data_IF_630208302535
#
_entry.id   IF_630208302535
#
_cell.length_a   1.000
_cell.length_b   1.000
_cell.length_c   1.000
_cell.angle_alpha   90.00
_cell.angle_beta   90.00
_cell.angle_gamma   90.00
#
_symmetry.space_group_name_H-M   'P 1'
#
loop_
_entity.id
_entity.type
_entity.pdbx_description
1 polymer ?
#
# COMPACT_ATOMS: atom_id res chain seq x y z
N UNK A 1 -26.70 6.27 0.43
CA UNK A 1 -26.96 4.92 -0.89
C UNK A 1 -26.02 4.13 -1.53
N UNK A 2 -24.52 5.11 -1.54
CA UNK A 2 -23.27 4.95 -2.29
C UNK A 2 -22.62 4.06 -0.97
N UNK A 3 -22.45 4.94 0.38
CA UNK A 3 -21.84 4.23 1.05
C UNK A 3 -21.68 2.63 1.16
N UNK A 4 -23.01 1.88 1.80
CA UNK A 4 -22.82 0.78 1.33
C UNK A 4 -22.54 -0.06 0.26
N UNK A 5 -22.47 0.48 -0.81
CA UNK A 5 -22.23 0.21 -1.95
C UNK A 5 -20.44 0.03 -1.98
N UNK A 6 -20.10 0.97 -1.70
CA UNK A 6 -18.38 1.95 -1.76
C UNK A 6 -17.90 0.43 -0.63
N UNK A 7 -18.50 0.55 0.23
CA UNK A 7 -18.44 -0.39 1.48
C UNK A 7 -18.43 -2.12 0.69
N UNK A 8 -19.49 -2.41 0.29
CA UNK A 8 -19.41 -3.62 -0.32
C UNK A 8 -18.15 -3.98 -1.13
N UNK A 9 -17.68 -2.84 -2.55
CA UNK A 9 -17.22 -2.81 -3.40
C UNK A 9 -15.76 -3.24 -2.85
N UNK A 10 -15.40 -2.54 -1.79
CA UNK A 10 -14.19 -2.95 -0.84
C UNK A 10 -14.55 -4.14 0.08
N UNK A 11 -15.07 -4.34 0.37
CA UNK A 11 -15.15 -5.78 1.61
C UNK A 11 -15.07 -6.87 0.29
N UNK A 12 -15.63 -7.17 -1.07
CA UNK A 12 -15.53 -7.62 -2.13
C UNK A 12 -14.22 -7.75 -2.84
N UNK A 13 -13.39 -6.73 -2.85
CA UNK A 13 -12.00 -6.46 -3.49
C UNK A 13 -11.06 -7.10 -2.48
N UNK A 14 -11.27 -6.88 -1.33
CA UNK A 14 -10.20 -7.23 -0.23
C UNK A 14 -10.90 -8.76 0.03
N UNK A 15 -12.17 -9.62 0.37
CA UNK A 15 -12.26 -10.99 0.24
C UNK A 15 -11.47 -11.57 -1.15
N UNK A 16 -11.79 -10.84 -2.52
CA UNK A 16 -10.97 -11.61 -3.75
C UNK A 16 -9.56 -11.42 -3.25
N UNK A 17 -8.88 -10.42 -2.71
CA UNK A 17 -7.36 -9.90 -2.45
C UNK A 17 -7.19 -10.83 -1.43
N UNK A 18 -7.43 -11.46 -0.67
CA UNK A 18 -6.92 -12.44 0.72
C UNK A 18 -7.51 -13.64 -0.21
N UNK A 19 -8.21 -14.31 -0.98
CA UNK A 19 -8.30 -15.68 -1.73
C UNK A 19 -7.78 -15.89 -2.51
N UNK A 20 -6.74 -15.39 -3.57
CA UNK A 20 -5.69 -14.75 -4.22
C UNK A 20 -4.16 -15.05 -3.26
N UNK A 21 -4.18 -14.20 -2.47
CA UNK A 21 -3.32 -14.50 -1.25
C UNK A 21 -3.14 -15.77 -0.80
N UNK A 22 -3.99 -16.57 -0.22
CA UNK A 22 -4.35 -17.92 0.18
C UNK A 22 -3.88 -19.03 -1.12
N UNK A 23 -4.66 -18.58 -2.04
CA UNK A 23 -4.20 -19.75 -3.56
C UNK A 23 -2.86 -19.36 -3.89
N UNK A 24 -2.17 -18.26 -3.83
CA UNK A 24 -0.53 -17.77 -4.42
C UNK A 24 0.02 -18.80 -3.54
N UNK A 25 -0.02 -18.80 -1.96
CA UNK A 25 0.66 -18.87 -0.87
C UNK A 25 0.67 -20.50 -0.86
N UNK A 26 -0.57 -20.95 -1.07
CA UNK A 26 -0.76 -22.77 -1.21
C UNK A 26 -0.05 -23.33 -2.38
N UNK A 27 0.14 -22.39 -3.54
CA UNK A 27 0.66 -23.03 -4.86
C UNK A 27 2.07 -22.38 -4.91
N UNK A 28 2.37 -22.03 -3.91
CA UNK A 28 4.02 -21.64 -4.17
C UNK A 28 4.45 -22.43 -3.33
N UNK A 29 3.77 -22.75 -2.01
CA UNK A 29 4.61 -23.82 -1.18
C UNK A 29 4.69 -25.23 -1.73
N UNK A 30 3.52 -25.57 -2.10
CA UNK A 30 3.46 -26.86 -2.99
C UNK A 30 4.39 -26.87 -4.42
N UNK A 31 5.13 -26.02 -4.73
CA UNK A 31 6.10 -25.61 -5.84
C UNK A 31 7.27 -25.78 -5.37
N UNK A 32 7.31 -24.92 -4.19
CA UNK A 32 8.99 -25.36 -3.12
C UNK A 32 9.10 -26.46 -2.45
N UNK A 33 7.87 -27.41 -2.07
CA UNK A 33 8.03 -28.73 -1.92
C UNK A 33 8.49 -29.53 -3.03
N UNK A 34 7.52 -29.85 -4.36
CA UNK A 34 7.98 -30.22 -5.63
C UNK A 34 9.70 -29.98 -5.71
N UNK A 35 10.17 -28.78 -5.60
CA UNK A 35 11.45 -28.13 -5.88
C UNK A 35 12.51 -29.25 -5.10
N UNK A 36 11.95 -28.55 -3.72
CA UNK A 36 12.67 -29.73 -2.76
C UNK A 36 13.11 -31.67 -3.13
N UNK A 37 11.95 -31.97 -3.41
CA UNK A 37 11.97 -33.17 -3.78
C UNK A 37 12.79 -33.99 -5.02
N UNK A 38 13.02 -32.93 -6.08
CA UNK A 38 13.55 -32.96 -7.02
C UNK A 38 14.79 -33.15 -6.74
N UNK A 39 15.51 -32.06 -5.72
CA UNK A 39 16.67 -31.78 -5.27
C UNK A 39 17.21 -32.93 -4.65
N UNK A 40 16.09 -33.46 -3.83
CA UNK A 40 16.58 -34.90 -3.34
C UNK A 40 16.88 -36.13 -4.25
N UNK A 41 16.05 -35.88 -5.17
CA UNK A 41 16.49 -36.84 -6.46
C UNK A 41 17.55 -36.63 -7.18
N UNK A 42 17.83 -35.58 -7.49
CA UNK A 42 19.24 -34.43 -8.10
C UNK A 42 20.25 -35.00 -7.19
N UNK A 43 20.08 -34.97 -5.96
CA UNK A 43 21.01 -35.84 -5.09
C UNK A 43 21.37 -37.03 -4.92
N UNK A 44 20.39 -37.72 -5.07
CA UNK A 44 20.62 -39.45 -4.53
C UNK A 44 21.13 -39.86 -6.26
N UNK A 45 20.81 -38.56 -7.51
CA UNK A 45 21.67 -39.19 -8.82
C UNK A 45 22.89 -38.96 -9.00
N UNK A 46 23.24 -37.43 -8.17
CA UNK A 46 24.58 -37.19 -8.29
C UNK A 46 25.48 -37.51 -7.26
N UNK A 47 25.06 -38.51 -6.16
CA UNK A 47 25.66 -39.66 -5.28
C UNK A 47 26.35 -40.81 -6.23
N UNK A 48 25.73 -41.38 -7.34
CA UNK A 48 26.28 -42.30 -7.87
C UNK A 48 27.77 -41.71 -8.80
N UNK A 49 28.12 -40.38 -8.71
CA UNK A 49 29.35 -40.42 -9.14
C UNK A 49 30.62 -40.21 -8.16
N UNK A 50 29.95 -39.90 -7.29
CA UNK A 50 30.70 -39.93 -5.76
C UNK A 50 30.87 -41.65 -5.01
N UNK A 51 30.47 -42.22 -5.30
CA UNK A 51 29.99 -44.01 -4.67
C UNK A 51 31.57 -44.21 -4.95
N UNK A 52 32.69 -44.65 -4.35
CA UNK A 52 33.84 -45.10 -4.09
C UNK A 52 33.70 -46.43 -4.53
N UNK A 53 32.62 -47.62 -4.58
CA UNK A 53 32.13 -48.43 -4.90
C UNK A 53 31.60 -49.20 -6.14
N UNK A 54 32.17 -47.71 -7.14
CA UNK A 54 31.63 -47.81 -8.30
C UNK A 54 33.13 -47.74 -9.29
N UNK A 55 33.66 -48.86 -9.81
CA UNK A 55 35.16 -48.97 -9.93
C UNK A 55 35.04 -48.21 -11.46
N UNK A 56 35.51 -47.60 -11.77
CA UNK A 56 36.09 -46.24 -12.76
C UNK A 56 35.99 -47.09 -14.20
N UNK A 57 36.30 -48.50 -13.89
CA UNK A 57 36.26 -48.96 -15.21
C UNK A 57 34.60 -49.78 -15.54
N UNK A 58 34.20 -49.54 -14.82
CA UNK A 58 32.89 -49.82 -15.08
C UNK A 58 31.81 -49.19 -16.00
N UNK A 59 31.22 -50.48 -17.21
CA UNK A 59 30.52 -49.74 -18.15
C UNK A 59 29.49 -48.81 -17.96
N UNK A 60 29.35 -47.46 -18.43
CA UNK A 60 28.85 -46.29 -18.79
C UNK A 60 27.24 -46.71 -18.36
N UNK A 61 27.06 -47.77 -19.35
CA UNK A 61 25.79 -48.20 -19.77
C UNK A 61 24.66 -49.12 -18.13
N UNK A 62 25.55 -49.55 -17.25
CA UNK A 62 25.02 -49.96 -15.88
C UNK A 62 24.94 -49.20 -15.16
N UNK A 63 25.73 -48.18 -15.40
CA UNK A 63 25.46 -46.76 -14.28
C UNK A 63 24.47 -46.21 -14.47
N UNK A 64 23.91 -46.19 -16.28
CA UNK A 64 22.81 -45.69 -16.67
C UNK A 64 21.15 -46.26 -15.72
N UNK A 65 21.74 -47.63 -16.09
CA UNK A 65 20.21 -48.36 -15.93
C UNK A 65 20.07 -48.04 -14.10
N UNK A 66 21.26 -48.32 -13.08
CA UNK A 66 21.17 -47.54 -11.77
C UNK A 66 20.17 -46.46 -11.31
N UNK A 67 20.79 -45.49 -12.46
CA UNK A 67 20.42 -43.75 -12.58
C UNK A 67 18.77 -43.91 -12.60
N UNK A 68 18.29 -45.15 -13.64
CA UNK A 68 17.21 -44.68 -14.09
C UNK A 68 16.16 -46.32 -12.80
N UNK A 69 16.62 -46.20 -12.04
CA UNK A 69 15.81 -46.95 -10.95
C UNK A 69 15.40 -45.86 -10.34
N UNK A 70 16.30 -44.88 -10.16
CA UNK A 70 15.85 -43.66 -9.45
C UNK A 70 14.87 -43.08 -9.89
N UNK A 71 14.94 -42.11 -11.10
CA UNK A 71 14.37 -41.78 -12.37
C UNK A 71 14.09 -42.15 -13.27
N UNK A 72 12.93 -42.61 -13.71
CA UNK A 72 12.23 -42.72 -14.94
C UNK A 72 13.28 -42.10 -15.81
N UNK A 73 13.48 -42.74 -17.11
CA UNK A 73 14.27 -42.00 -18.41
C UNK A 73 13.39 -40.87 -18.82
N UNK A 74 12.26 -41.32 -19.14
CA UNK A 74 11.14 -40.22 -19.42
C UNK A 74 10.53 -39.05 -18.29
N UNK A 75 11.04 -39.34 -17.11
CA UNK A 75 11.29 -38.14 -16.42
C UNK A 75 12.30 -37.43 -16.30
N UNK A 76 13.30 -38.15 -16.22
CA UNK A 76 14.69 -36.99 -16.65
C UNK A 76 14.47 -36.44 -18.09
N UNK A 77 14.46 -36.71 -18.79
CA UNK A 77 14.09 -35.87 -20.04
C UNK A 77 13.08 -34.55 -20.26
N UNK A 78 11.78 -34.76 -19.39
CA UNK A 78 10.82 -33.91 -18.76
C UNK A 78 11.52 -33.26 -17.95
N UNK A 79 12.21 -33.41 -17.13
CA UNK A 79 12.65 -32.64 -16.25
C UNK A 79 14.09 -31.44 -16.39
N UNK A 80 15.18 -32.18 -17.81
CA UNK A 80 16.56 -31.64 -18.69
C UNK A 80 15.62 -30.28 -18.92
N UNK A 81 14.45 -31.24 -19.94
CA UNK A 81 13.67 -30.18 -20.79
C UNK A 81 13.21 -28.69 -20.33
N UNK A 82 12.47 -29.08 -18.87
CA UNK A 82 11.68 -27.85 -18.30
C UNK A 82 13.08 -26.97 -17.96
N UNK A 83 13.92 -27.85 -17.31
CA UNK A 83 15.16 -26.55 -16.95
C UNK A 83 16.14 -25.43 -17.26
N UNK A 84 15.60 -25.45 -19.11
CA UNK A 84 15.65 -24.21 -19.83
C UNK A 84 14.72 -23.02 -19.72
N UNK A 85 13.74 -23.46 -18.80
CA UNK A 85 12.45 -22.51 -18.62
C UNK A 85 13.28 -21.80 -17.44
N UNK A 86 12.58 -20.00 -17.45
CA UNK A 86 12.78 -19.35 -16.20
C UNK A 86 12.12 -19.97 -14.84
N UNK A 87 13.00 -20.00 -14.02
CA UNK A 87 12.37 -20.42 -12.43
C UNK A 87 10.98 -19.52 -12.38
N UNK A 88 9.83 -19.81 -12.14
CA UNK A 88 8.67 -19.36 -11.68
C UNK A 88 8.94 -18.55 -10.52
N UNK A 89 8.33 -17.48 -10.25
CA UNK A 89 8.47 -16.16 -9.39
C UNK A 89 7.06 -16.35 -8.68
N UNK A 90 6.99 -16.08 -7.08
CA UNK A 90 6.01 -16.02 -6.52
C UNK A 90 5.10 -14.71 -6.69
N UNK A 91 5.13 -13.57 -8.18
CA UNK A 91 4.65 -12.98 -8.59
C UNK A 91 3.85 -14.02 -10.24
N UNK A 92 4.17 -14.70 -10.24
CA UNK A 92 3.82 -15.58 -11.66
C UNK A 92 2.90 -16.61 -10.54
N UNK A 93 2.87 -17.08 -9.15
CA UNK A 93 1.72 -17.86 -8.82
C UNK A 93 0.43 -16.22 -8.52
N UNK A 94 1.21 -15.82 -8.37
CA UNK A 94 0.14 -14.13 -7.78
C UNK A 94 -1.43 -14.17 -8.54
N UNK A 95 -0.31 -14.04 -9.97
CA UNK A 95 -0.94 -13.54 -11.39
C UNK A 95 -2.13 -15.02 -11.83
N UNK A 96 -1.28 -16.29 -11.54
CA UNK A 96 -2.33 -17.49 -12.01
C UNK A 96 -3.61 -17.24 -11.18
N UNK A 97 -2.92 -16.83 -9.50
CA UNK A 97 -4.12 -17.20 -8.93
C UNK A 97 -5.34 -16.06 -9.00
N UNK A 98 -5.33 -15.31 -9.36
CA UNK A 98 -5.65 -13.68 -10.04
C UNK A 98 -6.70 -14.24 -11.31
N UNK A 99 -6.10 -15.28 -12.36
CA UNK A 99 -6.42 -16.08 -13.67
C UNK A 99 -8.42 -16.42 -12.51
N UNK A 100 -7.70 -17.68 -12.32
CA UNK A 100 -8.53 -18.63 -11.76
C UNK A 100 -9.86 -17.98 -11.15
N UNK A 101 -9.70 -16.49 -10.80
CA UNK A 101 -11.04 -15.53 -9.89
C UNK A 101 -11.18 -14.96 -10.98
N UNK A 102 -11.01 -14.70 -12.07
CA UNK A 102 -11.22 -13.85 -12.95
C UNK A 102 -13.16 -14.06 -13.40
N UNK A 103 -13.19 -14.88 -13.04
CA UNK A 103 -15.31 -14.32 -13.30
C UNK A 103 -16.27 -14.14 -11.78
N UNK A 104 -15.47 -14.02 -10.95
CA UNK A 104 -15.68 -13.60 -9.57
C UNK A 104 -15.34 -12.13 -9.72
N UNK A 105 -14.08 -11.75 -10.32
CA UNK A 105 -13.71 -10.40 -10.37
C UNK A 105 -14.69 -9.51 -11.46
N UNK A 106 -14.76 -9.96 -12.67
CA UNK A 106 -15.74 -9.39 -13.48
C UNK A 106 -17.02 -9.55 -13.01
N UNK A 107 -17.64 -10.82 -12.27
CA UNK A 107 -19.13 -10.56 -12.38
C UNK A 107 -19.67 -9.85 -10.80
N UNK A 108 -18.54 -9.07 -10.05
CA UNK A 108 -18.89 -8.88 -9.09
C UNK A 108 -18.10 -7.42 -9.34
N UNK A 109 -16.99 -7.03 -9.07
CA UNK A 109 -17.01 -5.83 -8.85
C UNK A 109 -16.89 -4.77 -10.42
N UNK A 110 -17.08 -5.24 -11.53
CA UNK A 110 -17.42 -4.91 -12.78
C UNK A 110 -18.82 -4.02 -12.38
N UNK A 111 -19.81 -4.23 -12.48
CA UNK A 111 -21.32 -4.11 -11.60
C UNK A 111 -20.76 -3.05 -10.85
N UNK A 112 -20.51 -3.33 -9.58
CA UNK A 112 -20.43 -2.55 -8.22
C UNK A 112 -19.95 -1.21 -8.91
N UNK A 113 -18.47 -1.25 -9.38
CA UNK A 113 -17.39 -0.12 -10.31
C UNK A 113 -18.53 0.71 -11.16
N UNK A 114 -19.32 0.25 -12.05
CA UNK A 114 -20.45 0.96 -12.73
C UNK A 114 -21.35 1.61 -12.23
N UNK A 115 -22.16 0.80 -11.15
CA UNK A 115 -22.89 1.65 -10.38
C UNK A 115 -22.35 2.80 -9.20
N UNK A 116 -21.01 3.00 -9.32
CA UNK A 116 -20.10 4.01 -8.06
C UNK A 116 -20.06 4.82 -9.39
N UNK A 117 -20.01 6.27 -9.05
CA UNK A 117 -19.57 7.31 -9.18
C UNK A 117 -18.50 8.11 -8.79
N UNK A 118 -17.18 7.83 -9.35
CA UNK A 118 -15.97 8.13 -8.56
C UNK A 118 -15.93 9.55 -9.01
N UNK A 119 -15.23 10.24 -8.12
CA UNK A 119 -15.07 12.05 -8.49
C UNK A 119 -13.29 11.44 -7.72
N UNK A 120 -12.54 13.21 -8.23
CA UNK A 120 -11.00 13.13 -7.48
C UNK A 120 -10.69 15.10 -7.49
N UNK A 121 -10.27 14.96 -6.53
CA UNK A 121 -10.00 16.59 -6.51
C UNK A 121 -8.91 16.75 -7.52
N UNK A 122 -7.95 16.22 -8.36
CA UNK A 122 -6.71 16.14 -8.94
C UNK A 122 -7.47 15.73 -10.50
N UNK A 123 -8.03 16.92 -11.53
CA UNK A 123 -8.71 16.75 -12.67
C UNK A 123 -7.97 15.86 -13.95
N UNK A 124 -6.53 15.99 -13.74
CA UNK A 124 -5.54 15.02 -14.13
C UNK A 124 -5.05 13.81 -13.81
N UNK A 125 -6.41 12.87 -12.63
CA UNK A 125 -5.64 11.56 -12.22
C UNK A 125 -5.39 10.60 -13.14
N UNK A 126 -4.57 9.87 -13.64
CA UNK A 126 -4.53 8.80 -14.27
C UNK A 126 -5.26 7.59 -14.01
N UNK A 127 -5.70 7.20 -12.41
CA UNK A 127 -6.95 5.92 -12.83
C UNK A 127 -8.32 6.75 -12.72
N UNK A 128 -8.31 7.65 -12.43
CA UNK A 128 -9.93 7.89 -12.84
C UNK A 128 -9.78 7.75 -15.08
N UNK A 129 -8.96 8.30 -15.51
CA UNK A 129 -8.69 7.88 -16.55
C UNK A 129 -8.82 6.78 -17.30
N UNK A 130 -8.03 5.48 -16.11
CA UNK A 130 -8.26 4.60 -16.55
C UNK A 130 -9.66 3.59 -16.32
N UNK A 131 -10.20 4.83 -15.26
CA UNK A 131 -11.34 4.14 -14.75
C UNK A 131 -12.43 4.38 -16.20
N UNK A 132 -12.15 5.42 -16.98
CA UNK A 132 -13.30 5.36 -17.39
C UNK A 132 -13.10 4.84 -18.99
N UNK A 133 -11.79 4.87 -18.88
CA UNK A 133 -11.48 3.83 -20.27
C UNK A 133 -12.35 2.09 -20.16
N UNK A 134 -12.03 2.26 -18.50
CA UNK A 134 -12.94 0.86 -18.30
C UNK A 134 -14.40 0.69 -18.47
N UNK A 135 -14.94 1.24 -17.99
CA UNK A 135 -16.87 2.11 -18.24
C UNK A 135 -16.79 1.70 -19.89
N UNK A 136 -15.82 3.07 -20.67
CA UNK A 136 -16.34 3.35 -22.38
C UNK A 136 -15.73 2.42 -23.34
N UNK A 137 -14.61 2.20 -23.33
CA UNK A 137 -14.02 1.88 -24.43
C UNK A 137 -13.16 0.39 -24.40
N UNK A 138 -13.54 -0.09 -22.92
CA UNK A 138 -12.33 -1.02 -22.60
C UNK A 138 -13.35 -2.81 -23.17
N UNK A 139 -12.62 -3.34 -23.98
CA UNK A 139 -12.92 -4.67 -25.30
C UNK A 139 -13.44 -5.73 -23.95
N UNK A 140 -14.63 -6.02 -24.57
CA UNK A 140 -15.14 -7.12 -23.28
C UNK A 140 -14.43 -8.59 -23.98
N UNK A 141 -14.20 -9.54 -23.00
CA UNK A 141 -13.29 -10.53 -23.32
C UNK A 141 -13.84 -11.45 -24.65
N UNK A 142 -14.66 -11.43 -25.48
CA UNK A 142 -14.75 -11.75 -26.87
C UNK A 142 -14.70 -10.76 -27.89
N UNK A 143 -13.81 -9.58 -27.60
CA UNK A 143 -13.32 -8.77 -28.73
C UNK A 143 -11.56 -8.62 -28.40
N UNK A 144 -10.54 -8.58 -29.33
CA UNK A 144 -9.52 -8.25 -29.26
C UNK A 144 -9.18 -7.27 -28.09
N UNK A 145 -7.74 -8.27 -27.52
CA UNK A 145 -7.42 -7.28 -26.49
C UNK A 145 -6.65 -6.28 -27.20
N UNK A 146 -6.76 -4.75 -26.41
CA UNK A 146 -5.99 -3.61 -27.00
C UNK A 146 -4.43 -3.55 -26.34
N UNK A 147 -3.60 -3.03 -27.57
CA UNK A 147 -1.87 -2.47 -27.62
C UNK A 147 -1.88 -2.17 -25.76
N UNK A 148 -0.68 -2.20 -25.82
CA UNK A 148 0.03 -1.53 -24.74
C UNK A 148 -0.09 0.02 -24.65
N UNK A 149 -0.17 0.40 -25.76
CA UNK A 149 0.08 1.35 -26.05
C UNK A 149 -1.16 2.53 -26.28
N UNK A 150 -2.28 1.58 -26.15
CA UNK A 150 -3.97 2.60 -26.20
C UNK A 150 -4.13 2.85 -25.04
N UNK A 151 -3.64 2.33 -24.03
CA UNK A 151 -3.64 2.64 -22.30
C UNK A 151 -3.76 3.48 -22.06
N UNK A 152 -4.52 4.08 -21.21
CA UNK A 152 -3.82 5.66 -20.47
C UNK A 152 -2.46 5.54 -19.47
N UNK A 153 -1.89 6.55 -19.90
CA UNK A 153 -0.51 6.42 -19.03
C UNK A 153 -0.35 6.67 -18.20
N UNK A 154 1.13 5.92 -17.54
CA UNK A 154 1.62 5.57 -16.69
C UNK A 154 0.36 5.10 -15.34
N UNK A 155 -0.13 3.71 -16.03
CA UNK A 155 -1.12 3.31 -15.38
C UNK A 155 -0.76 1.98 -15.01
N UNK A 156 0.83 1.56 -16.12
CA UNK A 156 1.13 -0.22 -16.19
C UNK A 156 2.55 0.40 -15.20
N UNK A 157 3.16 -0.33 -14.54
CA UNK A 157 4.95 0.21 -13.66
C UNK A 157 5.28 -1.44 -14.84
N UNK A 158 6.51 -0.46 -15.50
CA UNK A 158 7.62 -1.21 -15.72
C UNK A 158 7.86 -2.56 -15.19
N UNK A 159 7.57 -3.13 -13.79
CA UNK A 159 7.59 -4.19 -13.27
C UNK A 159 6.58 -4.89 -13.01
N UNK A 160 5.56 -4.62 -13.85
CA UNK A 160 4.08 -5.43 -13.41
C UNK A 160 3.99 -5.58 -15.33
N UNK A 161 4.40 -4.84 -16.40
CA UNK A 161 4.22 -5.32 -17.57
C UNK A 161 4.20 -6.13 -17.52
N UNK A 162 5.28 -7.35 -17.92
CA UNK A 162 5.65 -9.01 -18.20
C UNK A 162 3.94 -9.44 -17.72
N UNK A 163 3.32 -9.17 -16.90
CA UNK A 163 2.24 -9.93 -16.20
C UNK A 163 0.96 -9.00 -16.92
N UNK A 164 0.99 -8.15 -17.32
CA UNK A 164 -0.20 -7.65 -17.45
C UNK A 164 -0.30 -7.77 -19.10
N UNK A 165 0.68 -7.69 -19.58
CA UNK A 165 1.15 -7.97 -21.25
C UNK A 165 1.40 -9.17 -21.59
N UNK A 166 0.75 -9.43 -22.96
CA UNK A 166 1.17 -11.37 -23.50
C UNK A 166 1.63 -10.71 -24.81
N UNK A 167 2.96 -11.12 -25.11
CA UNK A 167 3.83 -10.79 -26.65
C UNK A 167 2.77 -11.59 -27.45
N UNK A 168 2.95 -10.92 -28.88
CA UNK A 168 2.24 -11.75 -29.60
C UNK A 168 2.95 -12.11 -31.28
N UNK A 169 2.91 -12.71 -31.45
CA UNK A 169 4.21 -13.17 -32.28
C UNK A 169 4.73 -12.78 -33.49
N UNK A 170 4.06 -10.96 -33.55
CA UNK A 170 4.34 -9.94 -34.10
C UNK A 170 5.46 -8.83 -33.55
N UNK A 171 5.66 -9.23 -32.16
CA UNK A 171 6.26 -8.51 -31.11
C UNK A 171 5.55 -7.74 -30.52
N UNK A 172 4.45 -7.45 -30.89
CA UNK A 172 3.65 -6.23 -29.69
C UNK A 172 3.29 -6.58 -29.33
N UNK A 173 2.74 -5.93 -27.58
CA UNK A 173 2.58 -6.15 -26.74
C UNK A 173 0.64 -5.94 -26.71
N UNK A 174 0.09 -7.08 -26.01
CA UNK A 174 -1.27 -7.29 -26.48
C UNK A 174 -1.52 -6.93 -24.56
N UNK A 175 -2.27 -5.92 -23.84
CA UNK A 175 -3.04 -5.90 -22.14
C UNK A 175 -3.89 -8.05 -22.41
N UNK A 176 -3.06 -8.43 -21.19
CA UNK A 176 -4.14 -9.19 -20.42
C UNK A 176 -5.50 -8.35 -19.88
N UNK A 177 -6.62 -8.50 -20.51
CA UNK A 177 -7.81 -7.23 -20.04
C UNK A 177 -7.83 -7.87 -18.54
N UNK A 178 -8.08 -8.85 -18.09
CA UNK A 178 -8.90 -9.66 -17.02
C UNK A 178 -7.13 -8.79 -15.50
N UNK A 179 -6.08 -9.12 -15.74
CA UNK A 179 -5.41 -8.82 -14.86
C UNK A 179 -5.26 -7.32 -14.76
N UNK A 180 -5.14 -6.34 -16.32
CA UNK A 180 -5.07 -4.84 -15.84
C UNK A 180 -6.96 -4.92 -15.11
N UNK A 181 -7.68 -5.09 -15.57
CA UNK A 181 -9.10 -4.26 -15.00
C UNK A 181 -8.92 -4.96 -13.19
N UNK A 182 -8.68 -5.94 -12.60
CA UNK A 182 -7.62 -6.55 -11.31
C UNK A 182 -7.20 -5.00 -11.02
N UNK A 183 -5.92 -5.18 -11.55
CA UNK A 183 -4.71 -4.08 -11.24
C UNK A 183 -5.52 -2.47 -11.09
N UNK A 184 -6.66 -1.86 -12.06
CA UNK A 184 -7.20 -0.73 -11.76
C UNK A 184 -8.13 -1.17 -10.64
N UNK A 185 -9.14 -2.03 -10.01
CA UNK A 185 -9.63 -2.04 -9.09
C UNK A 185 -9.21 -1.49 -7.98
N UNK A 186 -7.90 -2.75 -7.67
CA UNK A 186 -6.72 -2.90 -6.75
C UNK A 186 -6.54 -1.24 -6.59
N UNK A 187 -5.85 -0.64 -7.69
CA UNK A 187 -5.23 0.86 -7.76
C UNK A 187 -6.62 1.38 -6.94
N UNK A 188 -8.07 1.33 -7.53
CA UNK A 188 -9.10 3.18 -6.83
C UNK A 188 -9.33 2.14 -5.49
N UNK A 189 -9.44 1.03 -5.08
CA UNK A 189 -9.50 0.74 -3.58
C UNK A 189 -8.65 0.81 -2.86
N UNK A 190 -6.75 1.40 -3.27
CA UNK A 190 -5.98 1.79 -2.50
C UNK A 190 -6.27 3.49 -2.68
N UNK A 191 -6.69 3.89 -3.42
CA UNK A 191 -7.03 5.42 -3.60
C UNK A 191 -7.98 5.82 -2.79
N UNK A 192 -9.01 5.57 -2.88
CA UNK A 192 -10.14 5.32 -1.86
C UNK A 192 -9.89 5.76 -0.34
N UNK A 193 -9.35 4.90 -0.13
CA UNK A 193 -8.21 4.50 1.72
C UNK A 193 -7.38 5.49 1.91
N UNK A 194 -6.83 6.11 0.12
CA UNK A 194 -6.21 7.18 0.87
C UNK A 194 -6.96 8.32 0.79
N UNK A 195 -8.01 8.53 0.53
CA UNK A 195 -8.91 9.89 0.04
C UNK A 195 -8.47 10.46 -1.08
N UNK A 196 -7.34 10.19 -2.04
CA UNK A 196 -7.33 10.88 -3.22
C UNK A 196 -8.50 10.48 -4.31
N UNK A 197 -9.39 9.52 -4.39
CA UNK A 197 -10.97 9.33 -5.06
C UNK A 197 -11.62 9.12 -3.93
N UNK A 198 -12.87 9.99 -3.85
CA UNK A 198 -13.81 10.52 -3.16
C UNK A 198 -14.89 10.01 -4.22
N UNK A 199 -16.41 9.71 -3.27
CA UNK A 199 -17.58 9.83 -3.95
C UNK A 199 -18.35 10.82 -3.54
N UNK A 200 -19.11 12.10 -4.07
CA UNK A 200 -19.85 13.27 -3.55
C UNK A 200 -21.04 12.25 -3.26
N UNK A 201 -21.93 11.81 -3.44
CA UNK A 201 -22.82 11.29 -2.50
C UNK A 201 -22.74 10.39 -1.30
N UNK A 202 -21.35 10.10 -1.16
CA UNK A 202 -21.04 8.84 0.00
C UNK A 202 -20.45 10.51 0.95
N UNK A 203 -21.06 9.85 2.37
CA UNK A 203 -20.80 10.74 3.91
C UNK A 203 -19.06 9.94 4.38
N UNK A 204 -19.08 8.97 3.72
CA UNK A 204 -18.07 8.25 4.35
C UNK A 204 -16.22 8.37 3.90
N UNK A 205 -17.10 8.60 2.24
CA UNK A 205 -15.62 8.60 1.31
C UNK A 205 -15.68 10.07 0.50
N UNK A 206 -16.32 11.06 1.73
CA UNK A 206 -15.97 12.42 0.65
C UNK A 206 -15.18 13.01 1.10
N UNK A 207 -14.85 14.02 -0.02
CA UNK A 207 -13.74 14.81 0.02
C UNK A 207 -13.94 15.69 1.30
N UNK A 208 -12.33 15.81 1.93
CA UNK A 208 -12.31 17.31 2.95
C UNK A 208 -12.68 18.50 2.46
N UNK A 209 -12.28 18.72 1.35
CA UNK A 209 -12.45 20.01 0.95
C UNK A 209 -14.13 20.43 0.71
N UNK A 210 -15.19 19.53 0.49
CA UNK A 210 -16.48 19.70 0.20
C UNK A 210 -17.23 19.63 1.98
N UNK A 211 -16.48 19.48 3.22
CA UNK A 211 -16.78 19.60 4.06
C UNK A 211 -16.35 21.11 4.49
N UNK A 212 -15.20 21.24 4.37
CA UNK A 212 -14.97 22.78 4.69
C UNK A 212 -15.79 23.95 3.87
N UNK A 213 -16.08 24.90 4.51
CA UNK A 213 -16.87 26.19 4.08
C UNK A 213 -15.64 26.17 3.08
N UNK A 214 -16.18 26.92 2.33
CA UNK A 214 -15.74 28.13 1.35
C UNK A 214 -14.67 28.58 1.94
N UNK A 215 -13.33 29.65 1.56
CA UNK A 215 -12.16 30.26 2.05
C UNK A 215 -13.30 31.85 1.88
N UNK A 216 -14.21 32.10 0.98
CA UNK A 216 -15.06 33.16 1.06
C UNK A 216 -16.19 33.21 1.82
N UNK A 217 -16.71 32.42 2.13
CA UNK A 217 -18.23 32.61 2.98
C UNK A 217 -17.21 32.07 4.75
N UNK A 218 -16.09 31.63 4.83
CA UNK A 218 -15.20 31.92 5.93
C UNK A 218 -15.76 33.00 7.05
N UNK A 219 -15.73 34.38 6.34
CA UNK A 219 -15.23 35.73 7.41
C UNK A 219 -16.72 35.78 7.14
N UNK A 220 -18.23 35.52 6.59
CA UNK A 220 -19.25 35.15 6.65
C UNK A 220 -20.07 34.78 8.09
N UNK A 221 -19.38 33.40 7.76
CA UNK A 221 -20.41 32.54 8.83
C UNK A 221 -19.08 33.19 10.38
N UNK A 222 -18.32 33.09 10.26
CA UNK A 222 -17.68 34.20 11.85
C UNK A 222 -18.07 35.12 12.18
N UNK A 223 -18.40 35.71 11.69
CA UNK A 223 -19.50 37.25 11.70
C UNK A 223 -20.93 36.76 12.07
N UNK A 224 -21.75 35.96 11.52
CA UNK A 224 -23.08 34.85 12.12
C UNK A 224 -22.48 33.81 13.26
N UNK A 225 -21.07 33.91 13.66
CA UNK A 225 -21.18 32.75 14.54
C UNK A 225 -21.37 33.37 16.10
N UNK A 226 -20.85 34.35 15.77
CA UNK A 226 -20.26 36.00 16.69
C UNK A 226 -19.52 35.44 17.99
N UNK A 227 -18.78 34.17 17.81
CA UNK A 227 -17.81 33.36 18.58
C UNK A 227 -16.43 34.95 18.84
N UNK A 228 -16.44 35.30 19.88
CA UNK A 228 -15.54 36.21 20.02
C UNK A 228 -14.38 35.86 19.73
N UNK A 229 -13.88 34.86 20.44
CA UNK A 229 -12.86 33.52 20.35
C UNK A 229 -12.44 33.71 18.61
N UNK A 230 -13.05 33.75 17.75
CA UNK A 230 -13.18 33.42 16.36
C UNK A 230 -12.70 34.78 15.48
N UNK A 231 -12.86 36.00 15.78
CA UNK A 231 -13.09 37.22 15.53
C UNK A 231 -12.01 37.87 15.63
N UNK A 232 -11.36 37.36 16.44
CA UNK A 232 -9.56 37.80 16.55
C UNK A 232 -8.48 37.19 16.24
N UNK A 233 -7.55 37.47 15.59
CA UNK A 233 -6.51 36.63 15.03
C UNK A 233 -5.86 36.00 15.95
N UNK A 234 -5.37 34.30 15.82
CA UNK A 234 -4.91 33.70 16.74
C UNK A 234 -4.02 34.17 17.65
N UNK A 235 -2.91 34.53 16.79
CA UNK A 235 -1.38 35.92 17.66
C UNK A 235 -1.75 36.20 18.48
N UNK A 236 -2.80 37.71 18.15
CA UNK A 236 -3.39 38.27 19.55
C UNK A 236 -4.01 37.98 20.49
N UNK A 237 -4.79 36.61 20.49
CA UNK A 237 -5.15 35.65 21.60
C UNK A 237 -3.90 34.84 22.36
N UNK A 238 -3.02 34.39 21.70
CA UNK A 238 -1.68 33.70 22.42
C UNK A 238 -1.19 34.61 22.57
N UNK A 239 -1.33 35.90 22.43
CA UNK A 239 0.11 37.02 23.15
C UNK A 239 -1.16 37.61 24.08
N UNK A 240 -2.13 37.88 24.62
CA UNK A 240 -2.91 37.96 25.63
C UNK A 240 -3.13 36.67 26.80
N UNK A 241 -2.90 35.61 26.26
CA UNK A 241 -2.54 34.45 26.93
C UNK A 241 -1.51 34.42 27.57
N UNK A 242 -0.26 34.49 27.05
CA UNK A 242 0.74 34.45 27.73
C UNK A 242 1.23 35.71 28.11
N UNK A 243 0.68 36.91 27.92
CA UNK A 243 0.82 38.22 28.59
C UNK A 243 -0.19 37.75 30.41
N UNK A 244 -1.31 37.22 30.43
CA UNK A 244 -1.74 36.64 31.23
C UNK A 244 -0.82 35.87 32.24
N UNK A 245 -0.57 34.82 31.41
CA UNK A 245 0.32 33.63 32.33
C UNK A 245 1.44 34.57 33.19
N UNK A 246 2.05 35.38 32.09
CA UNK A 246 3.59 35.93 32.78
C UNK A 246 3.12 37.04 33.95
N UNK A 247 1.92 37.44 33.94
CA UNK A 247 1.72 38.33 34.94
C UNK A 247 0.97 37.50 36.23
N UNK A 248 0.64 36.42 36.08
CA UNK A 248 0.29 35.23 37.12
C UNK A 248 1.62 34.65 37.76
N UNK A 249 3.08 34.84 36.62
CA UNK A 249 4.09 34.23 37.06
C UNK A 249 5.11 35.40 37.88
N UNK A 250 4.94 36.45 37.46
CA UNK A 250 5.48 37.75 38.41
C UNK A 250 4.92 37.90 39.45
N UNK A 251 3.32 37.54 39.67
CA UNK A 251 2.58 37.88 40.96
C UNK A 251 3.24 36.99 42.42
N UNK A 252 3.00 35.53 41.73
CA UNK A 252 4.11 34.51 42.11
C UNK A 252 5.27 34.39 42.23
N UNK A 253 5.88 34.36 41.78
CA UNK A 253 6.70 35.00 42.32
C UNK A 253 7.32 36.30 43.40
N UNK A 254 6.59 37.63 43.38
CA UNK A 254 6.50 38.17 44.16
C UNK A 254 6.16 37.40 45.48
N UNK A 255 5.27 36.73 45.35
CA UNK A 255 4.64 36.08 46.89
C UNK A 255 5.68 34.97 47.77
N UNK A 256 6.33 34.61 46.75
CA UNK A 256 7.53 33.91 46.92
C UNK A 256 8.89 34.69 47.33
N UNK A 257 9.18 35.94 47.11
CA UNK A 257 9.80 36.56 47.72
C UNK A 257 9.49 37.43 49.01
N UNK A 258 8.15 37.32 49.40
CA UNK A 258 7.64 37.64 50.77
C UNK A 258 7.79 36.44 51.84
N UNK A 259 7.90 35.55 51.33
CA UNK A 259 7.78 34.12 51.83
C UNK A 259 8.94 33.31 52.46
N UNK A 260 10.44 34.51 51.83
CA UNK A 260 11.28 34.01 52.24
C UNK A 260 12.12 33.71 53.51
N UNK A 261 11.00 33.03 54.68
CA UNK A 261 11.35 33.08 55.68
C UNK A 261 11.55 31.23 56.21
N UNK A 262 11.04 30.50 54.97
CA UNK A 262 11.16 29.33 54.32
C UNK A 262 10.95 28.74 53.32
N UNK A 263 12.00 29.14 52.35
CA UNK A 263 12.22 28.95 50.65
C UNK A 263 13.47 28.22 50.34
N UNK A 264 14.49 27.80 51.91
CA UNK A 264 15.84 26.87 51.35
C UNK A 264 15.36 25.46 50.78
N UNK A 265 14.05 24.65 50.74
CA UNK A 265 13.79 23.43 50.45
C UNK A 265 13.15 24.09 48.63
N UNK A 266 12.62 24.75 48.58
CA UNK A 266 11.52 24.80 47.43
C UNK A 266 12.51 25.41 46.02
N UNK A 267 13.33 26.41 46.24
CA UNK A 267 14.20 26.54 45.04
C UNK A 267 15.13 25.52 44.51
N UNK A 268 15.23 24.32 44.83
CA UNK A 268 15.92 23.02 44.56
C UNK A 268 15.35 22.70 43.67
N UNK A 269 13.77 22.07 43.88
CA UNK A 269 12.80 21.66 42.85
C UNK A 269 12.55 22.50 41.78
N UNK A 270 12.37 23.54 41.74
CA UNK A 270 11.67 24.59 40.85
C UNK A 270 13.09 24.52 39.60
N UNK A 271 13.98 24.53 39.72
CA UNK A 271 15.36 24.68 38.89
C UNK A 271 15.63 22.89 38.38
N UNK A 272 14.95 21.94 38.50
CA UNK A 272 14.95 20.87 38.37
C UNK A 272 13.69 20.86 37.42
N UNK A 273 13.12 21.20 37.58
CA UNK A 273 11.31 21.21 36.53
C UNK A 273 11.60 21.74 35.29
N UNK A 274 12.19 22.88 35.86
CA UNK A 274 12.34 24.24 34.55
C UNK A 274 13.24 23.53 33.36
N UNK A 275 14.30 22.42 33.73
CA UNK A 275 15.36 22.20 32.86
C UNK A 275 15.16 20.87 32.01
N UNK A 276 13.61 20.82 32.54
CA UNK A 276 12.88 19.21 31.80
C UNK A 276 11.75 19.52 31.13
N UNK A 277 11.68 20.57 30.70
CA UNK A 277 10.28 21.12 30.41
C UNK A 277 10.97 22.26 28.72
N UNK A 278 10.79 21.02 27.92
CA UNK A 278 11.21 21.92 26.08
C UNK A 278 10.73 23.08 25.72
N UNK A 279 9.18 23.47 26.42
CA UNK A 279 9.17 24.53 26.19
C UNK A 279 9.30 26.06 26.70
N UNK A 280 9.54 25.76 28.38
CA UNK A 280 10.40 27.28 29.21
C UNK A 280 11.91 27.34 28.60
N UNK A 281 12.54 25.65 28.59
CA UNK A 281 13.66 25.89 27.52
C UNK A 281 14.03 26.83 26.39
N UNK A 282 12.71 26.72 25.48
CA UNK A 282 12.60 27.91 24.12
C UNK A 282 12.28 29.30 24.62
N UNK A 283 11.65 29.35 26.10
CA UNK A 283 11.96 30.86 26.50
C UNK A 283 12.77 31.07 26.68
N UNK A 284 13.46 30.49 27.91
CA UNK A 284 15.08 31.14 28.08
C UNK A 284 15.97 31.38 27.45
N UNK A 285 16.03 30.55 26.09
CA UNK A 285 16.65 30.96 24.90
C UNK A 285 16.42 32.44 23.93
N UNK A 286 15.03 32.62 24.06
CA UNK A 286 14.20 33.86 23.59
C UNK A 286 14.84 35.26 24.61
N UNK A 287 14.87 34.95 26.05
CA UNK A 287 15.11 35.96 26.66
C UNK A 287 15.71 35.76 27.91
N UNK A 288 16.97 36.14 28.09
CA UNK A 288 18.28 35.46 28.79
C UNK A 288 17.74 36.18 30.62
N UNK A 289 17.13 37.20 30.44
CA UNK A 289 17.17 37.74 32.12
C UNK A 289 16.24 36.65 32.49
N UNK A 290 15.17 35.84 32.16
CA UNK A 290 13.97 34.91 32.73
C UNK A 290 14.01 34.63 34.03
N UNK A 291 15.34 34.61 34.61
CA UNK A 291 16.11 33.75 35.61
C UNK A 291 16.96 34.25 36.37
N UNK A 292 17.47 35.40 36.05
CA UNK A 292 18.56 36.07 37.00
C UNK A 292 17.49 37.31 37.66
N UNK A 293 17.25 37.09 38.74
CA UNK A 293 16.81 38.17 39.71
C UNK A 293 15.70 37.65 40.92
#
# INVERSE_FOLDING_TARGET
>A
MSDNLTNAFSFFFNKIESEISVLTNSTHTAHVMNQREEFIVMKRLAQLYVDDKLSDEMNFGLVRKKAFEILSKEDLLNKVSAIAKKPAQEEDFYWQAADSLKRKITSNLQHLVAALDFSSTNPENRWMEALRWIKTDFPRPKQSAPFTDECPDKTIPIKLLPYLSNKTDNNSEKINQSRYEFWIYKQINYQLKKGSIFLEDSLQYRSLSQELVSLEEKEILIKQLNISALTQPIDRQLDSLFAELNGLWEVFNKELKKTTLNISVMTIKIKHYIGRNPILKKMRSLNPDFINK
#
